data_IF_513613231449
#
_entry.id   IF_513613231449
#
_cell.length_a   1.000
_cell.length_b   1.000
_cell.length_c   1.000
_cell.angle_alpha   90.00
_cell.angle_beta   90.00
_cell.angle_gamma   90.00
#
_symmetry.space_group_name_H-M   'P 1'
#
loop_
_entity.id
_entity.type
_entity.pdbx_description
1 polymer ?
#
# COMPACT_ATOMS: atom_id res chain seq x y z
N UNK A 1 -6.31 1.28 -14.85
CA UNK A 1 -4.88 0.17 -15.60
C UNK A 1 -5.00 -0.81 -14.37
N UNK A 2 -5.47 -0.98 -13.11
CA UNK A 2 -5.52 -1.91 -12.21
C UNK A 2 -6.30 -3.34 -12.84
N UNK A 3 -7.59 -2.60 -12.79
CA UNK A 3 -8.80 -3.42 -13.91
C UNK A 3 -8.45 -3.77 -14.67
N UNK A 4 -8.24 -3.60 -15.97
CA UNK A 4 -7.44 -4.28 -16.89
C UNK A 4 -6.35 -5.71 -16.66
N UNK A 5 -5.57 -5.51 -15.78
CA UNK A 5 -4.52 -6.29 -15.25
C UNK A 5 -5.21 -7.38 -14.61
N UNK A 6 -5.96 -7.09 -13.94
CA UNK A 6 -7.03 -7.45 -13.05
C UNK A 6 -7.78 -8.82 -14.00
N UNK A 7 -8.49 -8.69 -14.91
CA UNK A 7 -9.02 -9.18 -16.03
C UNK A 7 -8.89 -10.32 -17.07
N UNK A 8 -7.25 -9.84 -17.23
CA UNK A 8 -6.33 -10.31 -17.86
C UNK A 8 -5.86 -11.74 -17.31
N UNK A 9 -6.43 -12.88 -17.67
CA UNK A 9 -6.00 -14.47 -17.35
C UNK A 9 -4.98 -14.72 -17.25
N UNK A 10 -3.79 -14.13 -18.46
CA UNK A 10 -2.62 -14.45 -18.20
C UNK A 10 -1.84 -13.59 -16.93
N UNK A 11 -2.20 -12.98 -16.22
CA UNK A 11 -1.79 -12.27 -15.62
C UNK A 11 -1.73 -13.21 -13.96
N UNK A 12 -2.89 -14.32 -14.02
CA UNK A 12 -3.06 -15.18 -12.71
C UNK A 12 -2.11 -16.20 -12.68
N UNK A 13 -0.77 -15.89 -13.91
CA UNK A 13 0.42 -17.44 -13.53
C UNK A 13 1.78 -16.07 -13.06
N UNK A 14 1.11 -15.07 -12.52
CA UNK A 14 2.18 -13.85 -12.28
C UNK A 14 2.18 -14.05 -10.95
N UNK A 15 3.65 -14.24 -10.14
CA UNK A 15 3.98 -14.20 -8.95
C UNK A 15 3.62 -13.76 -8.03
N UNK A 16 3.38 -12.11 -8.86
CA UNK A 16 2.75 -10.97 -8.09
C UNK A 16 1.45 -10.63 -8.30
N UNK A 17 0.49 -11.39 -8.80
CA UNK A 17 -0.43 -11.76 -8.89
C UNK A 17 -1.44 -11.65 -7.78
N UNK A 18 -0.85 -12.11 -6.49
CA UNK A 18 -1.79 -12.07 -5.09
C UNK A 18 -1.51 -10.39 -5.16
N UNK A 19 -0.49 -9.70 -4.90
CA UNK A 19 -0.68 -7.96 -5.02
C UNK A 19 -1.44 -7.29 -5.98
N UNK A 20 -1.63 -7.99 -7.22
CA UNK A 20 -2.38 -7.30 -7.83
C UNK A 20 -4.00 -7.33 -7.83
N UNK A 21 -4.13 -8.53 -7.41
CA UNK A 21 -5.36 -8.72 -6.42
C UNK A 21 -6.04 -8.28 -5.75
N UNK A 22 -5.09 -8.02 -4.33
CA UNK A 22 -5.25 -6.98 -3.03
C UNK A 22 -5.17 -5.39 -3.74
N UNK A 23 -4.99 -5.17 -4.06
CA UNK A 23 -4.42 -3.51 -4.88
C UNK A 23 -5.82 -3.20 -5.66
N UNK A 24 -6.43 -3.93 -6.70
CA UNK A 24 -7.48 -4.05 -6.78
C UNK A 24 -8.61 -4.33 -6.34
N UNK A 25 -8.89 -5.38 -5.70
CA UNK A 25 -10.06 -5.13 -4.68
C UNK A 25 -9.69 -4.47 -3.07
N UNK A 26 -8.97 -2.96 -3.15
CA UNK A 26 -8.90 -2.30 -1.86
C UNK A 26 -8.31 -2.84 -0.55
N UNK A 27 -7.79 -4.41 -0.14
CA UNK A 27 -7.34 -4.90 0.46
C UNK A 27 -6.06 -4.77 1.19
N UNK A 28 -5.84 -4.85 2.09
CA UNK A 28 -4.78 -4.42 3.00
C UNK A 28 -3.59 -5.69 2.53
N UNK A 29 -2.06 -4.87 2.55
CA UNK A 29 -1.13 -5.53 1.70
C UNK A 29 -0.51 -5.43 2.80
N UNK A 30 -0.12 -6.93 3.92
CA UNK A 30 1.31 -6.50 4.74
C UNK A 30 2.71 -6.69 4.26
N UNK A 31 3.31 -6.65 5.18
CA UNK A 31 4.87 -6.48 5.15
C UNK A 31 5.30 -7.48 4.36
N UNK A 32 4.84 -8.30 4.91
CA UNK A 32 5.88 -9.70 4.10
C UNK A 32 5.37 -9.90 2.66
N UNK A 33 4.24 -9.59 2.25
CA UNK A 33 3.41 -9.68 0.87
C UNK A 33 4.51 -8.39 0.03
N UNK A 34 4.82 -7.40 0.71
CA UNK A 34 5.54 -6.23 0.36
C UNK A 34 7.18 -6.70 0.27
N UNK A 35 7.89 -7.25 0.84
CA UNK A 35 9.11 -7.71 0.78
C UNK A 35 9.51 -9.00 -0.23
N UNK A 36 8.15 -9.70 -0.54
CA UNK A 36 8.09 -10.70 -1.66
C UNK A 36 7.72 -10.00 -3.33
N UNK A 37 7.18 -8.86 -2.92
CA UNK A 37 7.15 -8.39 -4.56
C UNK A 37 8.40 -7.21 -4.34
N UNK A 38 8.83 -6.48 -3.55
CA UNK A 38 10.43 -6.16 -3.47
C UNK A 38 11.29 -6.78 -4.42
N UNK A 39 11.14 -8.13 -3.83
CA UNK A 39 12.58 -8.61 -4.30
C UNK A 39 12.40 -9.02 -5.76
N UNK A 40 10.99 -9.29 -6.18
CA UNK A 40 10.95 -9.46 -7.90
C UNK A 40 10.93 -8.03 -8.91
N UNK A 41 11.48 -6.52 -7.59
CA UNK A 41 11.30 -5.53 -8.48
C UNK A 41 13.01 -5.15 -9.32
N UNK A 42 13.64 -4.42 -9.96
CA UNK A 42 14.88 -4.09 -10.46
C UNK A 42 15.10 -3.08 -9.79
N UNK A 43 16.50 -2.89 -10.11
CA UNK A 43 17.40 -2.38 -8.48
C UNK A 43 16.76 -0.77 -9.33
N UNK A 44 16.52 -0.46 -10.42
CA UNK A 44 15.68 1.13 -10.63
C UNK A 44 14.86 1.11 -10.44
N UNK A 45 13.74 0.40 -9.89
CA UNK A 45 12.48 0.44 -9.24
C UNK A 45 12.41 0.86 -8.03
N UNK A 46 13.56 0.32 -7.35
CA UNK A 46 14.27 0.36 -6.08
C UNK A 46 14.28 2.04 -5.63
N UNK A 47 13.84 3.04 -6.49
CA UNK A 47 13.90 4.37 -5.80
C UNK A 47 13.60 4.79 -4.03
N UNK A 48 14.59 5.54 -3.66
CA UNK A 48 14.31 5.47 -1.98
C UNK A 48 13.83 7.33 -2.02
N UNK A 49 12.64 7.56 -1.48
CA UNK A 49 12.72 9.11 -0.98
C UNK A 49 13.33 9.66 -0.25
N UNK A 50 13.54 11.10 0.08
CA UNK A 50 14.27 11.96 0.78
C UNK A 50 13.93 11.70 2.87
N UNK A 51 12.97 10.71 2.98
CA UNK A 51 12.88 10.00 4.30
C UNK A 51 13.89 8.95 4.41
N UNK A 52 14.05 8.28 3.05
CA UNK A 52 14.65 7.01 3.39
C UNK A 52 13.76 5.49 3.27
N UNK A 53 12.36 5.59 2.98
CA UNK A 53 11.68 4.99 2.97
C UNK A 53 11.40 4.44 1.01
N UNK A 54 11.59 3.24 1.09
CA UNK A 54 11.00 3.33 -0.94
C UNK A 54 10.17 4.18 -1.27
N UNK A 55 9.86 4.00 -2.77
CA UNK A 55 8.57 4.69 -3.12
C UNK A 55 7.45 3.65 -3.11
N UNK A 56 7.79 2.18 -2.98
CA UNK A 56 7.19 0.60 -3.05
C UNK A 56 6.15 1.12 -1.61
N UNK A 57 7.21 1.40 -0.57
CA UNK A 57 6.92 1.14 0.96
C UNK A 57 5.67 2.55 0.90
N UNK A 58 5.58 4.12 0.53
CA UNK A 58 4.98 4.77 0.29
C UNK A 58 3.71 4.80 -0.23
N UNK A 59 3.82 4.16 -1.37
CA UNK A 59 2.78 4.08 -2.09
C UNK A 59 1.74 3.05 -1.55
N UNK A 60 2.30 1.39 -0.62
CA UNK A 60 1.48 0.73 -0.24
C UNK A 60 0.78 1.04 0.87
N UNK A 61 1.74 2.26 2.25
CA UNK A 61 0.84 2.45 2.86
C UNK A 61 -0.44 3.78 2.77
N UNK A 62 -0.19 3.96 1.54
CA UNK A 62 -1.13 5.21 0.88
C UNK A 62 -1.98 4.46 0.90
N UNK A 63 -1.89 3.26 0.00
CA UNK A 63 -3.11 2.26 -0.36
C UNK A 63 -3.69 1.60 0.64
N UNK A 64 -2.94 1.24 1.35
CA UNK A 64 -3.78 0.50 2.86
C UNK A 64 -4.39 1.33 3.97
N UNK A 65 -3.50 2.89 3.91
CA UNK A 65 -4.56 3.78 4.70
C UNK A 65 -6.03 4.15 3.97
N UNK A 66 -5.90 4.65 2.62
CA UNK A 66 -7.59 4.28 1.46
C UNK A 66 -8.16 2.94 1.68
N UNK A 67 -7.65 1.92 2.03
CA UNK A 67 -8.05 0.47 2.11
C UNK A 67 -9.17 1.02 3.67
N UNK A 68 -7.98 0.86 4.48
CA UNK A 68 -8.47 1.21 5.78
C UNK A 68 -9.70 1.78 6.24
N UNK A 69 -9.78 3.53 5.64
CA UNK A 69 -10.98 4.31 5.36
C UNK A 69 -12.42 3.88 5.15
N UNK A 70 -12.73 2.50 4.11
CA UNK A 70 -12.98 2.15 3.45
C UNK A 70 -13.84 1.00 4.47
N UNK A 71 -13.26 0.26 5.87
CA UNK A 71 -13.18 -0.90 6.47
C UNK A 71 -13.76 -0.21 7.58
N UNK A 72 -13.23 0.97 8.29
CA UNK A 72 -13.58 1.55 9.95
C UNK A 72 -14.32 2.80 9.52
N UNK A 73 -15.28 2.91 10.10
CA UNK A 73 -15.76 4.25 10.47
C UNK A 73 -14.41 5.02 11.13
N UNK A 74 -14.14 4.63 12.12
CA UNK A 74 -12.80 5.22 12.95
C UNK A 74 -11.82 4.33 13.70
N UNK A 75 -10.99 4.72 13.62
CA UNK A 75 -9.71 4.14 14.25
C UNK A 75 -8.54 4.75 14.88
N UNK A 76 -7.74 4.57 16.11
CA UNK A 76 -6.85 5.14 16.56
C UNK A 76 -5.86 5.29 15.66
N UNK A 77 -4.88 5.87 16.16
CA UNK A 77 -3.61 6.47 15.46
C UNK A 77 -2.12 4.71 15.89
N UNK A 78 -2.67 4.61 17.30
CA UNK A 78 -1.81 3.28 17.74
C UNK A 78 -2.42 2.23 16.77
N UNK A 79 -3.92 1.90 16.61
CA UNK A 79 -4.15 0.92 15.88
C UNK A 79 -4.20 0.85 14.62
N UNK A 80 -4.55 2.27 13.69
CA UNK A 80 -3.94 2.53 12.44
C UNK A 80 -2.23 2.13 12.03
N UNK A 81 -1.53 2.55 13.02
CA UNK A 81 0.24 2.19 12.69
C UNK A 81 0.30 1.28 12.73
N UNK A 82 -0.05 0.24 13.81
CA UNK A 82 -0.02 -1.02 13.96
C UNK A 82 -0.17 -2.05 12.80
N UNK A 83 -1.58 -1.59 12.46
CA UNK A 83 -2.23 -1.99 10.89
C UNK A 83 -1.01 -1.88 9.66
N UNK A 84 -0.93 -0.52 9.58
CA UNK A 84 0.07 0.02 8.48
C UNK A 84 1.52 -0.59 8.36
N UNK A 85 2.17 -1.23 9.81
CA UNK A 85 3.69 -1.57 10.24
C UNK A 85 4.54 -0.12 9.95
N UNK A 86 4.05 0.82 10.66
CA UNK A 86 4.57 1.98 10.80
C UNK A 86 3.94 2.76 12.37
N UNK A 87 4.73 4.02 13.10
CA UNK A 87 4.66 4.52 13.99
C UNK A 87 4.10 5.23 13.98
N UNK A 88 2.62 5.30 14.73
CA UNK A 88 1.19 6.16 15.32
C UNK A 88 1.23 7.80 14.70
N UNK A 89 3.28 8.08 14.84
CA UNK A 89 3.23 9.78 14.04
C UNK A 89 3.75 9.72 13.37
N UNK A 90 3.82 8.64 12.33
CA UNK A 90 3.83 8.79 11.11
C UNK A 90 2.49 8.31 10.04
N UNK A 91 1.70 7.63 10.76
CA UNK A 91 0.64 7.32 10.44
C UNK A 91 -0.64 8.66 10.17
N UNK A 92 -0.32 9.58 11.66
CA UNK A 92 -1.37 10.63 11.85
C UNK A 92 -0.84 11.45 10.18
N UNK A 93 0.57 11.86 9.97
CA UNK A 93 1.45 12.81 9.15
C UNK A 93 0.71 12.56 8.00
N UNK A 94 0.46 11.07 7.00
CA UNK A 94 0.36 10.48 5.97
C UNK A 94 -1.55 10.48 5.76
N UNK A 95 -1.91 10.55 7.09
CA UNK A 95 -3.21 10.29 6.92
C UNK A 95 -4.03 12.05 7.16
N UNK A 96 -3.17 12.94 7.57
CA UNK A 96 -3.66 14.77 7.09
C UNK A 96 -3.12 14.98 5.72
N UNK A 97 -2.16 14.37 5.15
CA UNK A 97 -1.77 14.96 3.99
C UNK A 97 -2.66 13.87 3.13
N UNK A 98 -2.97 12.53 2.71
CA UNK A 98 -4.17 12.62 1.94
C UNK A 98 -5.47 13.08 2.33
N UNK A 99 -6.18 13.22 3.54
CA UNK A 99 -7.34 14.53 3.86
C UNK A 99 -6.70 15.61 2.70
N UNK A 100 -5.92 16.44 2.80
CA UNK A 100 -5.39 17.64 2.07
C UNK A 100 -5.55 17.58 1.12
N UNK A 101 -4.98 16.36 0.29
CA UNK A 101 -4.53 16.17 -1.08
C UNK A 101 -6.09 15.96 -1.61
N UNK A 102 -7.03 15.29 -0.89
CA UNK A 102 -8.54 15.16 -1.70
C UNK A 102 -8.26 13.60 -2.20
N UNK A 103 -7.65 12.50 -1.46
CA UNK A 103 -7.20 11.06 -1.47
C UNK A 103 -8.21 10.37 -1.00
N UNK A 104 -8.99 11.09 0.17
CA UNK A 104 -9.66 10.54 0.91
C UNK A 104 -11.50 10.87 0.96
#
# INVERSE_FOLDING_TARGET
MLATLFKDERCQQLAAYGILEKMYLDRIIRGSQLQEFAAMLMPHQKATTADGSSILDRAVIEHNLLSASKLYNNITFEELGALLEIPAAKAEKIASQMITEGQN
#
